data_IF_874075471953
#
_entry.id   IF_874075471953
#
_cell.length_a   1.000
_cell.length_b   1.000
_cell.length_c   1.000
_cell.angle_alpha   90.00
_cell.angle_beta   90.00
_cell.angle_gamma   90.00
#
_symmetry.space_group_name_H-M   'P 1'
#
loop_
_entity.id
_entity.type
_entity.pdbx_description
1 polymer ?
#
# COMPACT_ATOMS: atom_id res chain seq x y z
N UNK A 1 4.40 2.99 -4.15
CA UNK A 1 5.49 2.95 -4.51
C UNK A 1 6.04 1.70 -3.99
N UNK A 2 6.80 0.17 -4.28
CA UNK A 2 7.25 -0.58 -3.99
C UNK A 2 8.53 -0.93 -3.73
N UNK A 3 9.23 -1.23 -2.16
CA UNK A 3 10.96 -1.35 -2.18
C UNK A 3 11.12 -2.29 -2.83
N UNK A 4 12.91 -1.78 -3.84
CA UNK A 4 13.21 -2.27 -4.30
C UNK A 4 13.59 -4.49 -4.54
N UNK A 5 13.45 -4.44 -3.05
CA UNK A 5 13.74 -6.06 -2.77
C UNK A 5 12.52 -6.45 -2.08
N UNK A 6 11.20 -5.95 -2.81
CA UNK A 6 10.07 -6.34 -2.40
C UNK A 6 9.65 -7.04 -3.74
N UNK A 7 9.28 -8.56 -3.06
CA UNK A 7 8.78 -9.95 -4.00
C UNK A 7 7.87 -9.47 -5.03
N UNK A 8 7.38 -7.66 -5.18
CA UNK A 8 5.98 -7.92 -6.24
C UNK A 8 6.90 -6.61 -7.19
N UNK A 9 7.45 -7.20 -8.54
CA UNK A 9 8.07 -6.28 -9.56
C UNK A 9 7.66 -6.12 -10.23
N UNK A 10 6.21 -5.92 -10.40
CA UNK A 10 4.97 -4.86 -11.00
C UNK A 10 3.63 -4.93 -10.27
N UNK A 11 3.19 -4.20 -10.60
CA UNK A 11 1.56 -3.61 -10.23
C UNK A 11 0.64 -5.57 -10.33
N UNK A 12 0.60 -6.21 -11.05
CA UNK A 12 0.24 -7.36 -10.80
C UNK A 12 0.25 -7.99 -9.97
N UNK A 13 1.83 -8.15 -9.63
CA UNK A 13 2.64 -9.03 -8.35
C UNK A 13 2.13 -8.55 -6.89
N UNK A 14 1.98 -7.07 -6.76
CA UNK A 14 1.40 -6.28 -6.01
C UNK A 14 -0.31 -7.34 -5.82
N UNK A 15 -1.35 -6.83 -6.82
CA UNK A 15 -2.32 -7.35 -6.59
C UNK A 15 -2.70 -8.69 -6.05
N UNK A 16 -1.93 -9.95 -7.45
CA UNK A 16 -1.79 -11.25 -6.50
C UNK A 16 -1.42 -11.01 -4.87
N UNK A 17 -0.47 -10.61 -4.86
CA UNK A 17 0.16 -10.81 -2.97
C UNK A 17 -1.19 -9.97 -2.16
N UNK A 18 -1.79 -8.56 -2.32
CA UNK A 18 -3.21 -8.27 -1.93
C UNK A 18 -3.91 -9.02 -1.71
N UNK A 19 -4.19 -9.73 -2.76
CA UNK A 19 -5.74 -11.05 -3.12
C UNK A 19 -4.95 -12.26 -2.18
N UNK A 20 -3.95 -12.41 -2.32
CA UNK A 20 -3.39 -13.86 -1.32
C UNK A 20 -3.26 -13.40 0.10
N UNK A 21 -3.32 -12.78 0.32
CA UNK A 21 -2.57 -12.14 2.23
C UNK A 21 -4.04 -10.61 2.53
N UNK A 22 -4.89 -10.54 2.19
CA UNK A 22 -5.93 -9.82 2.65
C UNK A 22 -5.52 -9.06 4.04
N UNK A 23 -5.22 -7.56 4.27
CA UNK A 23 -5.49 -7.28 5.36
C UNK A 23 -3.46 -7.05 5.96
N UNK A 24 -2.78 -7.76 5.19
CA UNK A 24 -1.34 -8.10 5.68
C UNK A 24 -0.67 -7.17 4.90
N UNK A 25 -0.81 -6.49 3.59
CA UNK A 25 -0.24 -5.09 3.55
C UNK A 25 -0.33 -4.33 3.73
N UNK A 26 1.05 -3.52 4.26
CA UNK A 26 0.31 -1.74 4.60
C UNK A 26 0.95 -0.99 3.52
N UNK A 27 0.69 0.33 2.94
CA UNK A 27 0.51 0.99 2.30
C UNK A 27 0.99 2.40 3.05
N UNK A 28 2.00 3.46 2.90
CA UNK A 28 2.08 4.46 3.30
C UNK A 28 1.11 5.99 2.70
N UNK A 29 0.72 6.61 3.41
CA UNK A 29 -0.74 8.06 2.92
C UNK A 29 -0.42 8.67 3.63
N UNK A 30 -0.32 10.35 3.03
CA UNK A 30 -0.74 11.61 3.98
C UNK A 30 -1.45 11.07 4.89
N UNK A 31 -2.18 9.93 5.00
CA UNK A 31 -3.16 10.56 5.53
C UNK A 31 -4.76 10.18 5.27
N UNK A 32 -6.09 9.66 6.31
CA UNK A 32 -7.59 9.20 6.09
C UNK A 32 -7.80 10.53 4.53
N UNK A 33 -8.76 10.11 3.62
CA UNK A 33 -9.43 11.07 3.04
C UNK A 33 -7.98 12.04 1.58
N UNK A 34 -6.71 11.95 1.72
CA UNK A 34 -5.48 12.37 1.23
C UNK A 34 -6.07 11.65 -0.24
N UNK A 35 -5.36 12.28 -1.24
CA UNK A 35 -5.64 11.61 -3.10
C UNK A 35 -5.01 10.57 -2.64
N UNK A 36 -3.74 10.25 -1.93
CA UNK A 36 -3.04 8.67 -1.85
C UNK A 36 -4.14 7.31 -1.43
N UNK A 37 -4.77 7.82 -0.06
CA UNK A 37 -5.91 6.95 0.01
C UNK A 37 -6.89 6.75 -0.54
N UNK A 38 -7.51 7.85 -1.61
CA UNK A 38 -8.30 7.65 -2.40
C UNK A 38 -7.72 6.75 -3.64
N UNK A 39 -6.50 7.06 -3.83
CA UNK A 39 -5.85 6.27 -5.28
C UNK A 39 -5.89 4.54 -4.43
N UNK A 40 -5.42 4.54 -3.92
CA UNK A 40 -5.39 2.91 -3.41
C UNK A 40 -6.56 2.53 -2.80
N UNK A 41 -7.80 2.86 -2.61
CA UNK A 41 -9.26 2.94 -2.19
C UNK A 41 -9.91 2.51 -3.51
N UNK A 42 -9.60 3.06 -4.46
CA UNK A 42 -10.20 3.13 -6.07
C UNK A 42 -9.31 2.23 -6.46
N UNK A 43 -8.47 1.71 -6.13
CA UNK A 43 -7.73 0.43 -6.78
C UNK A 43 -8.15 -0.79 -6.40
N UNK A 44 -8.13 -0.76 -4.78
CA UNK A 44 -8.69 -2.07 -4.37
C UNK A 44 -10.73 -2.29 -5.33
N UNK A 45 -11.20 -1.41 -4.88
CA UNK A 45 -12.45 -1.42 -5.30
C UNK A 45 -12.14 -1.39 -6.54
N UNK A 46 -11.90 -1.05 -7.67
CA UNK A 46 -11.43 -2.02 -9.08
C UNK A 46 -11.38 -3.74 -9.11
N UNK A 47 -10.35 -3.82 -8.30
CA UNK A 47 -10.10 -4.89 -8.09
C UNK A 47 -10.92 -5.86 -7.75
N UNK A 48 -12.12 -5.06 -7.13
CA UNK A 48 -13.39 -5.83 -6.31
C UNK A 48 -12.68 -6.54 -4.83
N UNK A 49 -11.97 -5.76 -3.98
CA UNK A 49 -10.67 -6.53 -3.22
C UNK A 49 -11.80 -5.02 -1.88
N UNK A 50 -12.33 -5.88 -0.90
CA UNK A 50 -12.62 -4.62 0.58
C UNK A 50 -11.15 -3.83 0.45
N UNK A 51 -11.77 -2.65 1.11
CA UNK A 51 -10.52 -1.97 1.85
C UNK A 51 -9.79 -2.00 2.54
N UNK A 52 -10.56 -3.07 3.60
CA UNK A 52 -9.24 -3.68 4.36
C UNK A 52 -8.07 -4.92 3.93
N UNK A 53 -8.28 -4.93 2.55
CA UNK A 53 -7.25 -5.68 1.62
C UNK A 53 -6.25 -5.38 1.65
N UNK A 54 -5.64 -3.92 1.76
CA UNK A 54 -4.68 -3.04 2.23
C UNK A 54 -4.79 -2.40 3.40
N UNK A 55 -3.54 -2.09 4.52
CA UNK A 55 -3.88 -1.03 5.57
C UNK A 55 -2.96 0.69 5.41
N UNK A 56 -3.84 1.29 5.43
CA UNK A 56 -3.51 2.42 5.83
C UNK A 56 -2.33 2.56 6.54
N UNK A 57 -1.27 3.54 6.59
CA UNK A 57 0.16 3.74 7.39
C UNK A 57 -0.20 4.99 7.40
N UNK A 58 -0.90 5.96 8.27
CA UNK A 58 -0.43 7.74 8.13
C UNK A 58 1.11 7.81 8.38
N UNK A 59 1.39 8.89 7.41
CA UNK A 59 3.21 9.37 7.77
C UNK A 59 2.83 11.27 7.30
N UNK A 60 3.58 11.55 8.20
CA UNK A 60 3.17 13.43 8.65
C UNK A 60 4.00 13.62 6.82
N UNK A 61 5.32 12.97 6.35
CA UNK A 61 5.53 13.41 5.07
C UNK A 61 6.36 12.25 4.77
N UNK A 62 7.32 12.84 3.25
CA UNK A 62 7.69 11.85 2.25
C UNK A 62 8.66 11.30 2.77
N UNK A 63 9.51 11.79 4.14
CA UNK A 63 10.77 11.04 4.55
C UNK A 63 10.66 10.19 5.10
N UNK A 64 9.33 10.41 6.11
CA UNK A 64 8.92 9.05 7.03
C UNK A 64 8.34 7.96 6.73
N UNK A 65 7.68 8.24 5.34
CA UNK A 65 6.86 7.35 4.44
C UNK A 65 7.99 6.90 3.85
N UNK A 66 8.78 7.13 3.22
CA UNK A 66 10.16 6.80 2.81
C UNK A 66 11.15 5.84 3.79
N UNK A 67 11.43 6.78 4.90
CA UNK A 67 11.73 5.29 5.61
C UNK A 67 10.81 4.18 6.08
N UNK A 68 9.81 4.33 6.16
CA UNK A 68 8.96 3.22 6.81
C UNK A 68 8.86 2.14 5.33
N UNK A 69 8.82 2.76 3.95
CA UNK A 69 8.93 1.94 2.79
C UNK A 69 10.36 0.97 2.92
N UNK A 70 11.62 1.66 3.20
CA UNK A 70 13.03 0.75 3.36
C UNK A 70 12.78 -0.26 4.40
N UNK A 71 12.13 0.28 5.29
CA UNK A 71 12.44 -0.44 6.90
C UNK A 71 11.46 -1.59 6.74
N UNK A 72 10.69 -1.81 6.06
CA UNK A 72 9.77 -2.61 5.53
C UNK A 72 7.84 -2.71 6.38
N UNK A 73 8.18 -1.61 6.99
CA UNK A 73 6.90 -1.36 7.92
C UNK A 73 5.55 -1.04 6.84
N UNK A 74 5.86 -0.64 5.80
CA UNK A 74 5.15 -0.19 4.64
C UNK A 74 5.53 -1.17 3.43
N UNK A 75 4.87 -1.59 2.34
CA UNK A 75 4.97 -2.30 0.94
C UNK A 75 5.00 -1.38 0.04
N UNK A 76 3.83 -0.12 -0.04
CA UNK A 76 4.09 0.07 -1.27
C UNK A 76 3.29 1.91 -1.25
#
# INVERSE_FOLDING_TARGET
MVKNDAPYKNMKDLIDAIRANPGKLNYATAGPGTTQHLAVEVMLSQLGLPSTAAMMIPYKGGGEATTALLGGQVQF
#
